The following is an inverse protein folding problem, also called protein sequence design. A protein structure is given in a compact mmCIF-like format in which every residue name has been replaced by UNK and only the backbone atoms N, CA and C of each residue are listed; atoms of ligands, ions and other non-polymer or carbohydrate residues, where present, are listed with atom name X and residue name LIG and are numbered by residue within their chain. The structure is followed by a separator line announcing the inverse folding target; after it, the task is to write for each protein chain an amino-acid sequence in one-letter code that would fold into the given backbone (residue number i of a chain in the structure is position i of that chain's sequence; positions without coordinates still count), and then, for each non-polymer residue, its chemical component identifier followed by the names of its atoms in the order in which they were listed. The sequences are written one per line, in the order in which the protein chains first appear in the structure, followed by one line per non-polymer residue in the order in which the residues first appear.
data_IF_634054833660
#
_entry.id   IF_634054833660
#
_cell.length_a   1.000
_cell.length_b   1.000
_cell.length_c   1.000
_cell.angle_alpha   90.00
_cell.angle_beta   90.00
_cell.angle_gamma   90.00
#
_symmetry.space_group_name_H-M   'P 1'
#
loop_
_entity.id
_entity.type
_entity.pdbx_description
1 polymer ?
#
# COMPACT_ATOMS: atom_id res chain seq x y z
N UNK A 1 7.04 -29.32 23.74
CA UNK A 1 5.59 -28.99 23.33
C UNK A 1 5.23 -27.86 23.28
N UNK A 2 5.53 -26.82 23.62
CA UNK A 2 4.77 -25.57 23.78
C UNK A 2 5.33 -24.47 22.54
N UNK A 3 5.78 -24.62 21.60
CA UNK A 3 6.12 -23.80 20.64
C UNK A 3 6.23 -23.30 19.42
N UNK A 4 5.04 -24.70 18.66
CA UNK A 4 4.23 -24.13 17.77
C UNK A 4 3.32 -23.54 17.32
N UNK A 5 2.82 -23.34 18.46
CA UNK A 5 0.80 -22.61 18.65
C UNK A 5 1.72 -21.30 19.09
N UNK A 6 2.38 -20.86 19.55
CA UNK A 6 2.54 -19.46 19.60
C UNK A 6 3.15 -18.52 18.82
N UNK A 7 3.55 -18.82 17.50
CA UNK A 7 3.91 -18.08 16.39
C UNK A 7 2.43 -17.80 15.96
N UNK A 8 1.18 -18.67 15.10
CA UNK A 8 0.11 -17.94 14.78
C UNK A 8 -0.73 -16.99 15.45
N UNK A 9 -0.85 -17.34 17.24
CA UNK A 9 -1.24 -16.51 17.82
C UNK A 9 -0.05 -15.15 17.93
N UNK A 10 0.65 -15.06 17.74
CA UNK A 10 1.71 -14.07 18.06
C UNK A 10 1.71 -13.07 16.94
N UNK A 11 1.45 -14.10 15.72
CA UNK A 11 1.23 -13.42 14.18
C UNK A 11 0.30 -12.49 14.14
N UNK A 12 -0.82 -12.87 15.09
CA UNK A 12 -2.53 -12.76 14.77
C UNK A 12 -2.37 -11.48 15.73
N UNK A 13 -2.11 -11.69 16.97
CA UNK A 13 -1.94 -10.23 17.90
C UNK A 13 -1.21 -8.99 16.95
N UNK A 14 0.20 -9.72 16.58
CA UNK A 14 0.93 -7.92 15.43
C UNK A 14 0.34 -7.52 14.76
N UNK A 15 -0.70 -8.17 13.84
CA UNK A 15 -1.41 -7.82 12.39
C UNK A 15 -2.39 -7.33 13.48
N UNK A 16 -3.74 -7.73 14.21
CA UNK A 16 -4.20 -7.02 14.85
C UNK A 16 -4.23 -5.48 15.34
N UNK A 17 -2.65 -5.44 15.81
CA UNK A 17 -2.42 -4.10 16.14
C UNK A 17 -2.14 -3.07 15.20
N UNK A 18 -2.09 -3.79 13.88
CA UNK A 18 -2.21 -2.64 12.87
C UNK A 18 -3.80 -2.43 12.51
N UNK A 19 -4.62 -3.07 12.65
CA UNK A 19 -5.98 -2.89 12.47
C UNK A 19 -6.90 -1.93 12.95
N UNK A 20 -6.79 -2.13 14.49
CA UNK A 20 -7.38 -0.51 15.38
C UNK A 20 -6.38 0.32 15.31
N UNK A 21 -5.17 0.66 14.65
CA UNK A 21 -5.04 2.11 14.45
C UNK A 21 -5.58 2.30 13.27
N UNK A 22 -5.54 1.98 12.03
CA UNK A 22 -5.93 1.89 10.76
C UNK A 22 -7.13 2.29 10.61
N UNK A 23 -8.17 1.75 11.28
CA UNK A 23 -9.53 1.93 11.54
C UNK A 23 -9.25 3.56 11.96
N UNK A 24 -8.88 3.65 12.98
CA UNK A 24 -8.71 5.01 13.81
C UNK A 24 -8.28 5.92 12.63
N UNK A 25 -7.41 5.80 11.99
CA UNK A 25 -7.07 6.85 11.15
C UNK A 25 -8.43 6.62 9.98
N UNK A 26 -8.34 5.76 9.22
CA UNK A 26 -9.91 5.58 8.39
C UNK A 26 -11.10 6.74 8.64
N UNK A 27 -11.20 6.41 9.94
CA UNK A 27 -12.44 7.32 10.60
C UNK A 27 -12.37 8.99 10.85
N UNK A 28 -10.64 9.08 10.92
CA UNK A 28 -9.83 10.23 10.90
C UNK A 28 -10.01 10.93 9.59
N UNK A 29 -9.86 10.29 8.54
CA UNK A 29 -9.54 10.95 7.19
C UNK A 29 -10.88 11.09 6.53
N UNK A 30 -12.43 10.92 7.34
CA UNK A 30 -13.77 11.51 6.95
C UNK A 30 -13.67 13.07 7.23
N UNK A 31 -13.03 13.50 8.23
CA UNK A 31 -13.07 14.69 8.93
C UNK A 31 -12.17 15.80 8.36
N UNK A 32 -11.29 15.50 7.30
CA UNK A 32 -10.19 16.16 6.67
C UNK A 32 -10.52 16.82 5.32
N UNK A 33 -11.09 15.63 4.30
CA UNK A 33 -10.93 15.96 2.93
C UNK A 33 -12.61 16.44 2.19
N UNK A 34 -12.25 17.99 1.86
CA UNK A 34 -13.76 18.40 0.55
C UNK A 34 -13.49 18.19 -0.37
N UNK A 35 -14.16 17.87 -1.38
CA UNK A 35 -13.93 17.06 -2.75
C UNK A 35 -13.31 18.23 -3.87
N UNK A 36 -12.53 19.09 -4.16
CA UNK A 36 -12.00 19.56 -5.40
C UNK A 36 -11.07 19.40 -6.26
N UNK A 37 -11.16 19.66 -7.30
CA UNK A 37 -10.33 18.49 -8.73
C UNK A 37 -9.16 18.79 -8.74
N UNK A 38 -7.81 18.56 -7.62
CA UNK A 38 -6.66 18.58 -7.23
C UNK A 38 -6.44 17.18 -6.66
N UNK A 39 -4.76 16.94 -7.98
CA UNK A 39 -4.36 15.29 -7.77
C UNK A 39 -4.02 15.18 -6.33
N UNK A 40 -3.72 16.03 -5.92
CA UNK A 40 -3.24 15.88 -4.32
C UNK A 40 -4.38 14.94 -3.26
N UNK A 41 -5.53 15.90 -3.84
CA UNK A 41 -6.37 15.54 -3.15
C UNK A 41 -7.68 14.04 -3.46
N UNK A 42 -7.32 13.66 -5.27
CA UNK A 42 -7.60 12.55 -5.85
C UNK A 42 -6.36 11.43 -4.47
N UNK A 43 -5.59 11.48 -4.55
CA UNK A 43 -4.50 10.76 -3.29
C UNK A 43 -5.33 10.50 -2.44
N UNK A 44 -5.81 11.32 -1.50
CA UNK A 44 -6.19 11.04 -0.48
C UNK A 44 -7.57 10.88 0.00
N UNK A 45 -8.36 10.63 -1.77
CA UNK A 45 -9.40 9.57 -1.88
C UNK A 45 -8.84 8.36 -1.43
N UNK A 46 -8.27 7.77 -2.68
CA UNK A 46 -7.50 7.03 -2.58
C UNK A 46 -6.92 6.25 -1.62
N UNK A 47 -6.31 6.92 -0.97
CA UNK A 47 -5.83 6.67 1.03
C UNK A 47 -7.07 5.87 1.88
N UNK A 48 -8.09 6.64 1.86
CA UNK A 48 -9.02 6.25 2.41
C UNK A 48 -9.57 4.75 2.20
N UNK A 49 -10.12 4.89 0.95
CA UNK A 49 -9.85 3.07 -0.12
C UNK A 49 -8.89 2.48 0.51
N UNK A 50 -7.52 2.89 0.45
CA UNK A 50 -6.67 1.85 1.05
C UNK A 50 -6.37 1.75 2.32
N UNK A 51 -7.00 2.57 3.47
CA UNK A 51 -7.22 1.87 4.31
C UNK A 51 -8.00 1.13 5.02
N UNK A 52 -9.25 1.17 4.62
CA UNK A 52 -10.50 0.57 4.38
C UNK A 52 -9.82 -1.16 3.95
N UNK A 53 -9.33 -1.08 2.87
CA UNK A 53 -8.83 -2.53 2.32
C UNK A 53 -7.41 -3.12 3.12
N UNK A 54 -6.80 -2.37 3.37
CA UNK A 54 -5.30 -2.66 4.69
C UNK A 54 -5.89 -2.89 6.00
N UNK A 55 -7.53 -2.78 6.36
CA UNK A 55 -8.09 -2.40 7.68
C UNK A 55 -8.78 -4.02 7.34
N UNK A 56 -9.33 -4.45 6.31
CA UNK A 56 -9.64 -5.78 5.66
C UNK A 56 -8.98 -6.79 5.43
N UNK A 57 -7.60 -6.39 5.12
CA UNK A 57 -6.12 -7.09 5.12
C UNK A 57 -5.70 -7.60 6.53
N UNK A 58 -5.80 -6.86 7.09
CA UNK A 58 -5.26 -6.72 8.54
C UNK A 58 -6.53 -8.02 9.12
N UNK A 59 -7.48 -7.72 9.21
CA UNK A 59 -8.42 -7.99 9.96
C UNK A 59 -8.17 -9.73 9.78
N UNK A 60 -8.99 -10.30 8.06
CA UNK A 60 -8.82 -11.69 7.53
C UNK A 60 -7.31 -12.21 8.00
N UNK A 61 -6.05 -11.61 7.75
CA UNK A 61 -4.77 -11.83 8.02
C UNK A 61 -4.79 -12.72 10.07
N UNK A 62 -5.25 -11.57 10.24
CA UNK A 62 -5.39 -11.59 11.91
C UNK A 62 -6.44 -12.97 12.24
N UNK A 63 -7.47 -12.92 11.37
CA UNK A 63 -8.42 -14.32 11.57
C UNK A 63 -8.06 -15.45 10.60
N UNK A 64 -7.10 -16.15 9.62
CA UNK A 64 -6.26 -16.61 8.94
C UNK A 64 -5.71 -17.19 9.80
N UNK A 65 -4.73 -16.75 10.69
CA UNK A 65 -3.88 -17.05 12.10
C UNK A 65 -4.48 -17.76 12.61
N UNK A 66 -5.65 -17.11 13.13
CA UNK A 66 -6.44 -17.64 14.47
C UNK A 66 -6.98 -18.70 14.41
N UNK A 67 -7.27 -18.87 12.80
CA UNK A 67 -7.83 -20.36 12.94
C UNK A 67 -6.78 -21.38 11.92
N UNK A 68 -6.11 -20.97 11.77
CA UNK A 68 -4.26 -21.53 11.66
C UNK A 68 -4.08 -22.22 13.79
N UNK A 69 -4.33 -21.48 14.27
CA UNK A 69 -3.86 -21.80 15.51
C UNK A 69 -4.64 -22.34 16.66
N UNK A 70 -5.85 -21.95 15.90
CA UNK A 70 -7.26 -23.25 16.08
C UNK A 70 -7.55 -24.13 15.96
N UNK A 71 -7.20 -24.19 14.97
CA UNK A 71 -6.63 -25.89 13.88
C UNK A 71 -5.58 -26.73 14.74
N UNK A 72 -4.80 -26.37 15.00
CA UNK A 72 -3.39 -27.16 15.59
C UNK A 72 -3.81 -27.49 17.38
N UNK A 73 -4.25 -26.29 18.02
CA UNK A 73 -4.60 -26.26 19.24
C UNK A 73 -5.96 -27.65 19.08
N UNK A 74 -7.33 -27.54 18.43
CA UNK A 74 -8.38 -27.71 18.81
C UNK A 74 -8.42 -29.42 18.30
N UNK A 75 -7.73 -29.62 16.68
CA UNK A 75 -8.12 -30.36 15.81
C UNK A 75 -6.66 -31.17 15.83
N UNK A 76 -5.48 -30.98 16.06
CA UNK A 76 -4.25 -31.64 15.94
C UNK A 76 -3.49 -31.88 17.36
N UNK A 77 -4.05 -32.46 18.30
CA UNK A 77 -4.04 -32.88 19.80
C UNK A 77 -2.76 -33.77 19.46
N UNK A 78 -1.41 -33.30 19.84
CA UNK A 78 0.05 -33.93 19.62
C UNK A 78 0.49 -34.12 18.26
N UNK A 79 -0.36 -33.60 17.30
CA UNK A 79 -0.35 -33.96 15.76
C UNK A 79 -1.45 -35.10 15.56
N UNK A 80 -2.04 -35.65 16.28
CA UNK A 80 -3.78 -36.49 15.98
C UNK A 80 -4.37 -36.16 16.27
N UNK A 81 -5.48 -36.46 15.46
CA UNK A 81 -6.96 -35.86 15.16
C UNK A 81 -7.46 -36.35 16.72
N UNK A 82 -8.41 -35.09 17.38
CA UNK A 82 -8.94 -35.07 18.22
C UNK A 82 -10.37 -35.92 17.90
N UNK A 83 -10.83 -37.35 18.55
CA UNK A 83 -11.42 -37.85 18.07
C UNK A 83 -13.12 -37.42 18.65
N UNK A 84 -12.47 -36.33 19.78
CA UNK A 84 -13.91 -35.80 20.53
C UNK A 84 -14.47 -34.85 20.01
N UNK A 85 -13.84 -33.96 18.97
CA UNK A 85 -14.22 -33.17 18.40
C UNK A 85 -15.77 -33.09 17.59
N UNK A 86 -16.32 -32.07 17.73
CA UNK A 86 -17.94 -32.35 17.14
C UNK A 86 -17.34 -31.96 15.30
N UNK A 87 -18.03 -32.44 14.52
CA UNK A 87 -17.69 -32.85 13.18
C UNK A 87 -17.87 -31.74 12.46
N UNK A 88 -19.08 -30.87 12.50
CA UNK A 88 -19.85 -29.64 11.83
C UNK A 88 -18.71 -28.63 12.57
N UNK A 89 -18.09 -28.92 13.60
CA UNK A 89 -16.97 -27.53 13.52
C UNK A 89 -15.32 -28.24 13.18
N UNK A 90 -15.28 -29.30 13.14
CA UNK A 90 -13.63 -29.73 11.91
C UNK A 90 -14.44 -29.27 10.23
N UNK A 91 -15.88 -29.36 10.04
CA UNK A 91 -16.41 -28.91 8.79
C UNK A 91 -15.92 -27.39 8.70
N UNK A 92 -16.88 -27.19 9.44
CA UNK A 92 -16.51 -25.58 9.80
C UNK A 92 -15.64 -24.59 9.48
N UNK A 93 -14.37 -24.71 10.42
CA UNK A 93 -12.72 -25.07 10.09
C UNK A 93 -11.55 -25.51 9.01
N UNK A 94 -12.68 -26.60 8.44
CA UNK A 94 -11.79 -26.75 7.29
C UNK A 94 -12.02 -25.98 6.10
N UNK A 95 -13.28 -24.93 6.21
CA UNK A 95 -13.61 -24.30 5.28
C UNK A 95 -13.02 -22.68 5.39
N UNK A 96 -13.75 -22.36 6.89
CA UNK A 96 -13.35 -20.96 7.09
C UNK A 96 -11.69 -20.83 6.86
N UNK A 97 -10.36 -21.27 7.18
CA UNK A 97 -9.31 -21.54 7.35
C UNK A 97 -9.05 -20.99 6.10
N UNK A 98 -8.85 -21.84 4.65
CA UNK A 98 -8.69 -21.12 3.32
C UNK A 98 -9.38 -20.24 3.14
N UNK A 99 -10.32 -20.31 2.76
CA UNK A 99 -11.58 -19.02 2.66
C UNK A 99 -10.67 -17.86 3.21
N UNK A 100 -10.56 -17.27 4.31
CA UNK A 100 -10.02 -16.75 4.82
C UNK A 100 -8.92 -16.00 4.13
N UNK A 101 -7.88 -17.17 4.23
CA UNK A 101 -6.06 -17.07 3.42
C UNK A 101 -6.42 -16.80 2.39
N UNK A 102 -7.51 -16.75 0.95
CA UNK A 102 -7.75 -16.46 0.23
C UNK A 102 -8.40 -14.70 0.03
N UNK A 103 -9.42 -14.54 1.06
CA UNK A 103 -9.40 -13.22 1.26
C UNK A 103 -9.02 -12.22 1.82
N UNK A 104 -7.62 -12.69 2.42
CA UNK A 104 -6.40 -11.76 3.03
C UNK A 104 -6.15 -11.62 1.71
N UNK A 105 -5.35 -12.48 0.87
CA UNK A 105 -4.08 -12.32 0.00
C UNK A 105 -4.84 -11.70 -1.13
N UNK A 106 -6.52 -11.60 -1.19
CA UNK A 106 -6.79 -10.67 -2.32
C UNK A 106 -6.95 -8.77 -2.07
N UNK A 107 -7.11 -9.10 -0.57
CA UNK A 107 -7.02 -7.51 0.27
C UNK A 107 -5.75 -7.01 0.07
N UNK A 108 -4.48 -8.01 0.47
CA UNK A 108 -3.25 -7.40 0.51
C UNK A 108 -2.68 -7.06 -1.19
N UNK A 109 -3.35 -7.87 -2.11
CA UNK A 109 -2.74 -7.25 -3.49
C UNK A 109 -3.34 -5.85 -4.06
N UNK A 110 -4.97 -5.73 -3.76
CA UNK A 110 -5.48 -4.76 -3.67
C UNK A 110 -4.81 -3.19 -2.64
N UNK A 111 -4.23 -4.20 -1.63
CA UNK A 111 -3.84 -2.55 -0.76
C UNK A 111 -2.54 -2.61 -0.88
N UNK A 112 -1.75 -3.03 -2.14
CA UNK A 112 0.08 -3.01 -3.25
C UNK A 112 -0.76 -1.95 -4.16
N UNK A 113 -1.62 -2.22 -4.99
CA UNK A 113 -2.12 -1.09 -6.39
C UNK A 113 -2.82 0.43 -5.92
N UNK A 114 -3.35 0.53 -4.79
CA UNK A 114 -3.81 1.22 -3.86
C UNK A 114 -2.43 2.22 -3.20
N UNK A 115 -1.62 2.12 -2.83
CA UNK A 115 -0.33 2.41 -2.02
C UNK A 115 0.54 3.09 -3.54
N UNK A 116 0.64 1.95 -4.47
CA UNK A 116 1.43 2.55 -5.89
C UNK A 116 0.51 3.69 -6.53
N UNK A 117 -0.77 3.56 -6.45
CA UNK A 117 -1.12 4.77 -7.41
C UNK A 117 -1.27 5.96 -6.19
N UNK A 118 -1.80 5.66 -4.77
CA UNK A 118 -1.48 7.23 -3.78
C UNK A 118 -0.08 7.52 -4.03
N UNK A 119 1.11 7.11 -4.05
CA UNK A 119 2.61 7.22 -4.27
C UNK A 119 3.05 7.97 -5.37
N UNK A 120 2.71 7.51 -6.73
CA UNK A 120 2.33 8.26 -8.14
C UNK A 120 1.73 9.40 -8.12
N UNK A 121 0.30 9.02 -7.14
CA UNK A 121 -0.51 10.75 -7.70
C UNK A 121 0.54 11.70 -6.66
N UNK A 122 1.27 11.69 -5.55
CA UNK A 122 2.13 12.33 -4.69
C UNK A 122 2.85 12.79 -5.44
N UNK A 123 3.98 11.95 -6.09
CA UNK A 123 5.11 12.65 -6.98
C UNK A 123 4.44 13.21 -7.98
N UNK A 124 2.98 13.47 -8.70
CA UNK A 124 2.97 14.34 -9.53
C UNK A 124 2.54 15.32 -8.97
N UNK A 125 1.79 15.14 -7.46
CA UNK A 125 1.19 16.90 -7.52
C UNK A 125 2.43 17.28 -6.86
N UNK A 126 3.34 16.96 -6.19
CA UNK A 126 4.60 17.56 -5.50
C UNK A 126 5.05 18.57 -6.98
N UNK A 127 5.19 17.96 -8.24
CA UNK A 127 5.82 17.99 -8.96
C UNK A 127 5.00 19.59 -9.64
N UNK A 128 4.03 19.15 -9.80
CA UNK A 128 3.11 19.95 -9.88
C UNK A 128 3.29 21.77 -9.20
N UNK A 129 3.13 21.52 -7.74
CA UNK A 129 3.48 22.44 -7.26
C UNK A 129 4.94 23.28 -7.25
N UNK A 130 6.01 22.37 -7.77
CA UNK A 130 7.51 23.28 -7.99
C UNK A 130 7.09 23.67 -9.64
N UNK A 131 6.66 23.39 -10.73
CA UNK A 131 6.52 23.83 -12.07
C UNK A 131 5.85 25.09 -11.98
N UNK A 132 4.17 24.88 -10.86
CA UNK A 132 3.57 26.24 -11.13
C UNK A 132 4.18 27.40 -11.05
N UNK A 133 5.83 27.19 -10.39
CA UNK A 133 6.46 28.62 -10.05
C UNK A 133 7.25 29.06 -11.77
N UNK A 134 7.30 28.42 -12.65
CA UNK A 134 8.31 28.33 -14.04
C UNK A 134 7.06 28.67 -15.20
N UNK A 135 6.80 29.74 -15.64
CA UNK A 135 5.74 30.23 -16.55
C UNK A 135 5.79 29.31 -17.82
N UNK A 136 6.76 29.12 -18.05
CA UNK A 136 7.05 28.54 -19.71
C UNK A 136 7.42 26.60 -19.50
N UNK A 137 7.49 25.94 -18.67
CA UNK A 137 7.35 24.31 -18.66
C UNK A 137 6.82 24.03 -18.96
N UNK A 138 6.41 23.32 -20.18
CA UNK A 138 5.22 22.58 -21.29
C UNK A 138 4.57 21.08 -20.24
N UNK A 139 3.40 21.22 -19.54
CA UNK A 139 2.87 20.52 -18.53
C UNK A 139 2.66 18.59 -18.96
N UNK A 140 3.21 18.52 -20.41
CA UNK A 140 3.33 17.19 -21.08
C UNK A 140 3.67 15.86 -20.08
N UNK A 141 4.72 16.15 -19.09
CA UNK A 141 5.10 15.02 -18.48
C UNK A 141 4.39 14.55 -17.33
N UNK A 142 3.18 15.43 -17.08
CA UNK A 142 2.12 14.94 -15.84
C UNK A 142 1.26 14.48 -16.40
N UNK A 143 0.47 14.28 -17.83
CA UNK A 143 -0.62 13.57 -18.24
C UNK A 143 -0.15 12.21 -18.35
N UNK A 144 0.83 12.02 -19.72
CA UNK A 144 1.54 10.27 -19.52
C UNK A 144 1.65 9.76 -18.14
N UNK A 145 2.31 10.03 -17.51
CA UNK A 145 2.28 9.45 -16.50
C UNK A 145 1.24 8.80 -15.47
N UNK A 146 0.01 9.87 -15.80
CA UNK A 146 -1.20 9.46 -15.32
C UNK A 146 -1.90 8.51 -16.20
N UNK A 147 -1.63 8.15 -17.63
CA UNK A 147 -2.17 7.43 -17.94
C UNK A 147 -1.46 5.86 -17.68
N UNK A 148 -0.21 5.84 -17.68
CA UNK A 148 0.82 4.93 -17.26
C UNK A 148 0.50 4.13 -15.94
N UNK A 149 -0.09 4.83 -14.94
CA UNK A 149 -0.40 4.75 -13.25
C UNK A 149 -1.88 3.97 -13.25
N UNK A 150 -2.20 4.51 -14.36
CA UNK A 150 -3.74 3.41 -14.55
C UNK A 150 -3.23 2.52 -15.22
N UNK A 151 -3.28 2.46 -16.22
CA UNK A 151 -2.00 1.03 -17.04
C UNK A 151 -1.79 0.18 -16.48
N UNK A 152 -0.36 0.36 -15.37
CA UNK A 152 -0.17 -0.46 -14.53
C UNK A 152 -0.80 -0.96 -13.22
N UNK A 153 -2.27 -0.31 -13.12
CA UNK A 153 -2.95 -0.33 -11.98
C UNK A 153 -4.44 -1.32 -12.63
N UNK A 154 -4.40 -2.07 -13.94
CA UNK A 154 -5.28 -2.03 -14.53
C UNK A 154 -4.97 -3.34 -14.52
N UNK A 155 -2.88 -3.90 -14.73
CA UNK A 155 -2.69 -5.10 -15.03
C UNK A 155 -2.51 -5.25 -13.68
N UNK A 156 -2.28 -4.96 -12.56
CA UNK A 156 -2.16 -5.36 -11.78
C UNK A 156 -3.45 -6.12 -11.15
N UNK A 157 -4.46 -5.50 -11.12
CA UNK A 157 -5.78 -5.61 -10.80
C UNK A 157 -6.32 -6.82 -11.79
N UNK A 158 -5.59 -7.17 -12.99
CA UNK A 158 -6.19 -8.16 -13.70
C UNK A 158 -5.54 -9.47 -13.20
N UNK A 159 -4.17 -9.21 -12.56
CA UNK A 159 -3.52 -10.35 -11.68
C UNK A 159 -3.77 -10.40 -10.92
N UNK A 160 -4.56 -10.17 -9.94
CA UNK A 160 -5.21 -9.92 -8.57
C UNK A 160 -6.29 -10.84 -8.88
N UNK A 161 -7.07 -10.62 -9.68
CA UNK A 161 -8.49 -11.57 -9.81
C UNK A 161 -8.19 -12.63 -10.94
N UNK A 162 -7.15 -12.46 -11.18
CA UNK A 162 -6.36 -14.01 -11.87
C UNK A 162 -6.23 -15.12 -10.93
N UNK A 163 -5.31 -14.17 -9.88
CA UNK A 163 -4.95 -14.91 -8.55
C UNK A 163 -5.99 -14.97 -7.87
N UNK A 164 -7.39 -14.60 -7.56
CA UNK A 164 -8.56 -14.74 -6.91
C UNK A 164 -9.25 -16.01 -7.52
N UNK A 165 -9.18 -15.97 -8.60
CA UNK A 165 -10.14 -16.53 -9.29
C UNK A 165 -9.55 -18.30 -9.24
N UNK A 166 -8.34 -18.07 -9.57
CA UNK A 166 -7.75 -19.63 -9.64
C UNK A 166 -7.39 -20.31 -7.99
N UNK A 167 -7.66 -19.31 -6.78
CA UNK A 167 -7.38 -19.79 -5.45
C UNK A 167 -9.02 -20.51 -5.07
N UNK A 168 -9.96 -19.62 -5.76
CA UNK A 168 -11.43 -20.36 -5.35
C UNK A 168 -11.36 -21.22 -5.92
N UNK A 169 -11.15 -21.64 -7.20
CA UNK A 169 -10.62 -23.16 -8.12
C UNK A 169 -9.93 -23.48 -7.68
N UNK A 170 -9.05 -23.72 -6.76
CA UNK A 170 -8.52 -24.46 -6.10
C UNK A 170 -8.95 -24.86 -4.91
N UNK A 171 -9.50 -24.41 -3.82
CA UNK A 171 -10.42 -24.68 -2.78
C UNK A 171 -11.94 -25.46 -3.13
N UNK A 172 -12.45 -25.18 -4.51
CA UNK A 172 -13.38 -25.84 -5.22
C UNK A 172 -12.88 -27.02 -5.83
N UNK A 173 -11.73 -27.54 -6.18
CA UNK A 173 -11.33 -28.82 -6.68
C UNK A 173 -11.06 -29.42 -5.29
N UNK A 174 -10.68 -28.83 -4.43
CA UNK A 174 -10.03 -29.91 -3.21
C UNK A 174 -11.09 -30.52 -2.52
N UNK A 175 -12.36 -29.80 -2.11
CA UNK A 175 -12.89 -30.04 -1.37
C UNK A 175 -14.48 -30.84 -2.43
N UNK A 176 -15.01 -30.28 -3.50
CA UNK A 176 -15.85 -31.18 -4.16
C UNK A 176 -15.26 -31.93 -5.46
N UNK A 177 -14.36 -32.17 -5.69
CA UNK A 177 -13.56 -32.95 -6.53
C UNK A 177 -13.84 -33.28 -8.14
N UNK A 178 -13.33 -31.49 -8.04
CA UNK A 178 -13.40 -31.08 -9.92
C UNK A 178 -12.64 -31.76 -10.72
N UNK A 179 -12.79 -31.68 -11.86
CA UNK A 179 -11.82 -32.91 -12.68
C UNK A 179 -10.14 -32.29 -12.78
N UNK A 180 -10.16 -30.95 -12.23
CA UNK A 180 -9.09 -30.69 -12.77
C UNK A 180 -8.03 -30.98 -11.52
N UNK A 181 -7.12 -31.40 -11.64
CA UNK A 181 -5.55 -31.64 -10.56
C UNK A 181 -5.48 -30.43 -9.71
N UNK A 182 -5.75 -30.40 -8.33
CA UNK A 182 -5.38 -29.33 -7.36
C UNK A 182 -4.33 -28.74 -7.28
N UNK A 183 -3.40 -29.94 -7.33
CA UNK A 183 -1.63 -29.05 -7.27
C UNK A 183 -1.10 -28.24 -8.85
N UNK A 184 -1.86 -28.70 -9.97
CA UNK A 184 -1.85 -28.15 -10.79
C UNK A 184 -2.12 -26.55 -10.69
N UNK A 185 -3.43 -26.57 -9.76
CA UNK A 185 -4.45 -25.49 -9.72
C UNK A 185 -2.99 -24.77 -8.85
N UNK A 186 -2.86 -24.89 -7.59
CA UNK A 186 -1.84 -23.99 -6.52
C UNK A 186 -0.55 -23.71 -7.30
N UNK A 187 -0.21 -24.16 -8.29
CA UNK A 187 0.74 -24.10 -8.61
C UNK A 187 0.80 -22.47 -9.55
N UNK A 188 -0.32 -22.63 -10.76
CA UNK A 188 -0.56 -21.56 -11.03
C UNK A 188 -1.02 -20.36 -10.53
N UNK A 189 -1.58 -20.43 -9.16
CA UNK A 189 -2.18 -19.38 -8.56
C UNK A 189 -0.76 -18.79 -7.84
N UNK A 190 -0.26 -19.61 -7.45
CA UNK A 190 1.15 -19.19 -6.85
C UNK A 190 2.13 -18.24 -8.13
N UNK A 191 2.22 -18.82 -8.89
CA UNK A 191 3.40 -18.09 -10.47
C UNK A 191 2.59 -17.31 -10.31
N UNK A 192 1.50 -16.61 -10.36
CA UNK A 192 0.72 -15.60 -11.18
C UNK A 192 0.76 -14.84 -9.92
N UNK A 193 -0.11 -15.42 -8.65
CA UNK A 193 0.26 -14.40 -7.05
C UNK A 193 2.21 -13.58 -7.54
N UNK A 194 3.55 -14.61 -7.76
CA UNK A 194 5.04 -14.40 -7.79
C UNK A 194 4.59 -13.24 -9.17
N UNK A 195 4.48 -13.67 -10.07
CA UNK A 195 4.17 -12.22 -11.21
C UNK A 195 3.76 -11.26 -10.92
N UNK A 196 2.89 -11.01 -9.93
CA UNK A 196 2.36 -9.72 -9.37
C UNK A 196 3.11 -9.23 -8.48
N UNK A 197 3.97 -10.08 -7.64
CA UNK A 197 4.88 -9.43 -6.49
C UNK A 197 6.41 -8.91 -7.28
N UNK A 198 6.74 -9.08 -8.04
CA UNK A 198 7.60 -8.91 -9.28
C UNK A 198 7.28 -7.87 -9.99
N UNK A 199 6.26 -7.63 -10.29
CA UNK A 199 5.67 -6.14 -10.97
C UNK A 199 5.66 -5.24 -9.88
N UNK A 200 5.14 -5.76 -8.99
CA UNK A 200 5.14 -4.26 -7.86
C UNK A 200 6.61 -4.08 -7.01
N UNK A 201 7.30 -4.54 -6.95
CA UNK A 201 8.64 -4.51 -7.08
C UNK A 201 9.46 -4.19 -7.91
N UNK A 202 9.04 -4.39 -9.35
CA UNK A 202 9.93 -3.01 -10.28
C UNK A 202 9.17 -1.64 -10.17
N UNK A 203 8.05 -1.61 -10.25
CA UNK A 203 7.31 -0.49 -9.81
C UNK A 203 7.97 0.34 -8.31
N UNK A 204 8.00 0.02 -7.78
CA UNK A 204 8.41 0.44 -6.38
C UNK A 204 9.75 1.05 -6.79
N UNK A 205 10.63 0.18 -7.65
CA UNK A 205 12.22 0.75 -7.37
C UNK A 205 11.78 2.29 -8.14
N UNK A 206 11.06 2.76 -9.44
CA UNK A 206 10.30 3.50 -10.42
C UNK A 206 9.94 4.40 -9.68
N UNK A 207 8.81 4.18 -8.54
CA UNK A 207 8.88 5.37 -7.68
C UNK A 207 9.95 5.54 -6.97
N UNK A 208 10.65 5.18 -6.19
CA UNK A 208 11.68 5.91 -5.50
C UNK A 208 12.79 6.21 -6.09
N UNK A 209 13.01 5.75 -7.49
CA UNK A 209 14.10 7.00 -8.22
C UNK A 209 13.22 8.40 -8.82
N UNK A 210 11.99 8.06 -9.12
CA UNK A 210 11.06 9.41 -9.13
C UNK A 210 11.13 10.11 -8.08
N UNK A 211 10.66 9.69 -7.32
CA UNK A 211 10.90 10.47 -5.39
C UNK A 211 12.02 11.10 -5.34
N UNK A 212 13.39 10.33 -5.66
CA UNK A 212 14.53 11.07 -5.52
C UNK A 212 14.92 12.27 -6.63
N UNK A 213 14.69 11.92 -7.99
CA UNK A 213 14.52 12.85 -9.09
C UNK A 213 13.52 14.45 -8.51
N UNK A 214 12.37 14.37 -8.12
CA UNK A 214 11.49 15.21 -7.15
C UNK A 214 12.25 16.16 -6.40
N UNK A 215 13.02 15.33 -5.23
CA UNK A 215 13.94 15.93 -4.00
C UNK A 215 14.96 16.68 -5.16
N UNK A 216 15.85 16.06 -5.85
CA UNK A 216 16.41 16.75 -6.45
C UNK A 216 16.44 18.20 -7.31
N UNK A 217 15.19 18.14 -7.66
CA UNK A 217 14.20 19.26 -8.68
C UNK A 217 14.17 20.63 -7.65
N UNK A 218 13.91 19.67 -6.47
CA UNK A 218 13.22 20.97 -5.32
C UNK A 218 14.20 21.34 -4.49
N UNK A 219 15.52 21.17 -5.06
CA UNK A 219 16.89 22.18 -4.26
C UNK A 219 16.92 23.40 -4.89
N UNK A 220 16.32 24.24 -4.79
CA UNK A 220 16.66 25.85 -5.24
C UNK A 220 18.33 25.70 -5.65
N UNK A 221 18.42 25.74 -6.83
CA UNK A 221 20.15 26.11 -7.39
C UNK A 221 20.69 27.17 -6.19
N UNK A 222 21.49 27.24 -5.29
CA UNK A 222 22.65 27.54 -4.39
C UNK A 222 22.95 28.81 -5.43
N UNK A 223 23.11 28.86 -6.19
CA UNK A 223 23.66 29.83 -6.85
C UNK A 223 23.05 30.93 -7.58
N UNK A 224 22.17 31.56 -7.00
CA UNK A 224 21.24 32.79 -7.43
C UNK A 224 21.57 33.68 -6.41
N UNK A 225 22.54 34.34 -6.62
CA UNK A 225 22.73 35.73 -5.74
C UNK A 225 22.17 36.27 -4.98
N UNK A 226 22.43 36.67 -3.75
CA UNK A 226 22.42 37.48 -2.39
C UNK A 226 21.45 38.65 -2.40
N UNK A 227 20.68 38.78 -3.66
CA UNK A 227 19.89 40.22 -3.54
C UNK A 227 18.42 40.56 -3.13
N UNK A 228 17.70 39.18 -3.31
CA UNK A 228 16.20 39.34 -2.65
C UNK A 228 15.70 38.30 -1.54
N UNK A 229 16.21 38.62 -0.32
CA UNK A 229 14.96 38.41 0.18
C UNK A 229 13.62 39.09 0.82
N UNK A 230 12.98 38.34 -0.14
CA UNK A 230 11.09 38.47 0.10
C UNK A 230 11.06 37.70 1.19
N UNK A 231 10.74 38.44 2.48
CA UNK A 231 10.50 37.74 3.54
C UNK A 231 9.36 36.75 3.92
N UNK A 232 8.72 36.82 2.93
CA UNK A 232 7.06 35.74 2.82
C UNK A 232 7.37 34.60 2.07
N UNK A 233 8.53 33.68 1.51
CA UNK A 233 8.45 32.84 0.80
C UNK A 233 9.13 31.09 2.03
N UNK A 234 9.80 31.80 3.17
CA UNK A 234 10.38 30.89 4.08
C UNK A 234 10.05 29.36 4.39
N UNK A 235 8.22 29.87 5.04
CA UNK A 235 7.65 29.13 5.71
C UNK A 235 6.59 27.57 4.98
N UNK A 236 6.88 28.31 3.36
CA UNK A 236 6.01 26.77 2.21
C UNK A 236 7.14 26.11 1.88
N UNK A 237 8.53 26.77 1.98
CA UNK A 237 9.58 26.00 1.41
C UNK A 237 10.04 24.89 2.09
N UNK A 238 9.87 25.27 3.31
CA UNK A 238 10.57 24.15 4.90
C UNK A 238 9.47 22.78 5.05
N UNK A 239 8.29 23.19 4.83
CA UNK A 239 6.80 22.30 4.23
C UNK A 239 7.24 21.50 3.22
N UNK A 240 7.30 21.93 2.29
CA UNK A 240 7.34 21.31 1.06
C UNK A 240 8.65 20.06 1.06
N UNK A 241 9.86 20.79 1.64
CA UNK A 241 10.94 19.48 2.18
C UNK A 241 10.68 18.72 2.80
N UNK A 242 9.71 18.68 4.11
CA UNK A 242 9.07 18.03 4.67
C UNK A 242 8.24 16.69 3.96
N UNK A 243 7.29 17.52 3.53
CA UNK A 243 6.62 16.34 3.11
C UNK A 243 7.59 15.55 1.53
N UNK A 244 8.52 16.01 1.06
CA UNK A 244 9.60 15.26 -0.22
C UNK A 244 10.00 14.34 0.52
N UNK A 245 10.54 14.55 2.23
CA UNK A 245 11.36 13.74 2.93
C UNK A 245 10.86 12.62 2.84
N UNK A 246 9.12 12.95 3.66
CA UNK A 246 8.23 11.54 4.19
C UNK A 246 8.12 11.11 2.56
N UNK A 247 7.66 11.71 1.54
CA UNK A 247 7.53 10.43 0.41
C UNK A 247 8.55 9.91 0.25
N UNK A 248 9.48 10.47 -0.24
CA UNK A 248 10.72 8.83 -0.24
C UNK A 248 10.85 8.36 1.12
N UNK A 249 10.77 8.84 2.54
CA UNK A 249 10.31 7.92 3.49
C UNK A 249 9.59 6.37 3.15
N UNK A 250 8.45 6.79 2.89
CA UNK A 250 7.27 6.31 2.43
C UNK A 250 7.23 5.31 1.35
N UNK A 251 8.41 5.65 0.09
CA UNK A 251 8.71 4.90 -1.17
C UNK A 251 9.05 3.76 -0.53
N UNK A 252 10.87 4.45 0.30
CA UNK A 252 11.36 3.45 1.05
C UNK A 252 11.10 2.22 1.51
N UNK A 253 9.98 2.34 2.19
CA UNK A 253 9.68 1.99 3.35
C UNK A 253 8.67 0.88 2.33
N UNK A 254 7.91 1.34 1.69
CA UNK A 254 6.91 0.21 0.57
C UNK A 254 7.84 -0.51 -0.33
N UNK A 255 9.16 -0.15 -0.93
CA UNK A 255 10.44 -0.96 -1.54
C UNK A 255 10.85 -1.92 -0.94
N UNK A 256 10.81 -1.75 1.06
CA UNK A 256 11.41 -3.09 1.45
C UNK A 256 10.41 -3.62 1.74
N UNK A 257 9.29 -3.65 1.69
CA UNK A 257 7.99 -4.11 1.50
C UNK A 257 8.49 -5.45 0.30
N UNK A 258 8.16 -4.58 -0.41
CA UNK A 258 7.91 -5.13 -1.99
C UNK A 258 9.34 -6.32 -2.36
N UNK A 259 10.16 -5.72 -1.88
CA UNK A 259 10.81 -6.56 -1.85
C UNK A 259 11.41 -7.90 -0.71
N UNK A 260 10.89 -8.13 0.65
CA UNK A 260 10.62 -8.92 1.27
C UNK A 260 9.40 -9.88 0.77
N UNK A 261 8.58 -9.00 0.20
CA UNK A 261 7.19 -9.94 -0.21
C UNK A 261 7.64 -10.90 -1.32
N UNK A 262 8.55 -10.40 -2.40
CA UNK A 262 8.97 -11.11 -3.60
C UNK A 262 9.89 -12.15 -3.13
N UNK A 263 10.89 -12.02 -2.11
CA UNK A 263 11.90 -12.81 -2.08
C UNK A 263 11.51 -13.84 -0.70
N UNK A 264 10.36 -13.45 -0.14
CA UNK A 264 10.10 -14.09 1.05
C UNK A 264 8.99 -15.91 0.11
N UNK A 265 8.28 -14.89 -0.84
CA UNK A 265 7.47 -15.75 -2.08
C UNK A 265 8.21 -16.62 -2.32
N UNK A 266 9.33 -15.93 -3.12
CA UNK A 266 10.42 -17.01 -3.77
C UNK A 266 10.99 -17.84 -2.84
N UNK A 267 10.94 -18.01 -1.74
CA UNK A 267 12.44 -18.70 -0.36
C UNK A 267 11.42 -19.40 -0.32
N UNK A 268 9.96 -19.66 -0.06
CA UNK A 268 8.77 -20.53 0.35
C UNK A 268 7.93 -20.73 0.08
N UNK A 269 7.72 -20.41 -1.64
CA UNK A 269 7.01 -20.97 -2.26
C UNK A 269 7.24 -21.93 -3.62
N UNK A 270 7.37 -23.68 -3.83
CA UNK A 270 7.54 -24.00 -4.92
C UNK A 270 6.66 -23.41 -6.40
N UNK A 271 7.68 -23.02 -7.12
CA UNK A 271 7.04 -22.02 -8.20
C UNK A 271 6.82 -23.09 -9.27
N UNK A 272 7.58 -24.72 -9.29
CA UNK A 272 7.40 -25.51 -10.23
C UNK A 272 6.64 -26.79 -10.02
N UNK A 273 6.71 -27.10 -8.73
CA UNK A 273 5.82 -28.06 -8.06
C UNK A 273 4.79 -27.63 -6.75
N UNK A 274 3.88 -27.21 -6.39
CA UNK A 274 3.70 -26.80 -5.32
C UNK A 274 3.04 -27.84 -4.45
N UNK A 275 3.79 -29.38 -4.64
CA UNK A 275 2.94 -30.59 -4.20
C UNK A 275 4.82 -31.10 -3.35
N UNK A 276 5.81 -30.35 -4.40
CA UNK A 276 7.49 -30.74 -3.84
C UNK A 276 7.67 -29.67 -2.63
N UNK A 277 8.75 -30.35 -1.86
CA UNK A 277 8.79 -29.16 -0.65
C UNK A 277 9.38 -27.88 -1.13
N UNK A 278 9.16 -26.68 -0.33
CA UNK A 278 9.59 -25.50 -0.67
C UNK A 278 11.28 -25.84 -0.49
N UNK A 279 11.39 -24.53 -1.63
CA UNK A 279 13.19 -24.67 -1.19
C UNK A 279 13.70 -24.17 -0.18
N UNK A 280 13.12 -23.88 0.36
CA UNK A 280 13.65 -23.60 2.02
C UNK A 280 12.89 -24.17 2.77
N UNK A 281 12.70 -24.84 3.93
CA UNK A 281 12.54 -25.22 5.15
C UNK A 281 11.63 -24.40 5.76
N UNK A 282 10.48 -24.19 5.82
CA UNK A 282 9.17 -23.26 6.89
C UNK A 282 9.79 -23.52 7.91
N UNK A 283 10.40 -22.46 8.86
CA UNK A 283 10.29 -22.42 10.13
C UNK A 283 9.15 -21.35 10.96
N UNK A 284 8.76 -22.05 12.17
CA UNK A 284 7.82 -20.95 12.77
C UNK A 284 8.02 -19.94 13.31
N UNK A 285 9.33 -19.32 13.30
CA UNK A 285 9.80 -17.61 13.36
C UNK A 285 8.85 -16.72 12.23
N UNK A 286 9.28 -17.78 10.92
CA UNK A 286 8.77 -16.60 9.95
C UNK A 286 7.16 -16.14 9.84
N UNK A 287 6.35 -16.58 10.80
CA UNK A 287 5.14 -16.05 11.17
C UNK A 287 5.62 -14.45 11.67
N UNK A 288 6.63 -14.11 12.70
CA UNK A 288 6.90 -12.65 12.78
C UNK A 288 7.57 -12.11 11.91
N UNK A 289 8.38 -12.88 11.23
CA UNK A 289 8.79 -11.77 9.73
C UNK A 289 7.57 -11.37 8.49
N UNK A 290 6.69 -12.46 8.51
CA UNK A 290 5.67 -12.15 7.99
C UNK A 290 4.87 -10.82 8.61
N UNK A 291 4.71 -10.84 9.60
CA UNK A 291 4.09 -9.60 10.22
C UNK A 291 5.03 -8.41 10.26
N UNK A 292 6.70 -7.92 10.37
CA UNK A 292 7.15 -7.37 10.88
C UNK A 292 7.71 -6.40 9.26
N UNK A 293 8.09 -7.39 8.03
CA UNK A 293 8.50 -7.05 6.80
C UNK A 293 7.27 -7.01 5.80
N UNK A 294 5.93 -7.92 5.82
CA UNK A 294 4.92 -7.61 5.11
C UNK A 294 4.14 -6.77 5.19
N UNK A 295 3.67 -7.34 6.22
CA UNK A 295 2.37 -6.28 7.05
C UNK A 295 2.67 -4.85 7.36
N UNK A 296 3.43 -4.86 8.49
CA UNK A 296 3.73 -3.09 9.06
C UNK A 296 3.77 -2.70 8.05
N UNK A 297 5.14 -2.75 7.06
CA UNK A 297 5.41 -1.28 6.20
C UNK A 297 4.54 -1.12 5.51
N UNK A 298 3.39 -2.00 4.99
CA UNK A 298 2.33 -1.49 4.29
C UNK A 298 1.87 -0.31 5.35
N UNK A 299 1.46 -0.53 6.49
CA UNK A 299 0.67 0.36 7.49
C UNK A 299 1.88 1.50 7.63
N UNK A 300 2.99 1.12 8.31
CA UNK A 300 3.75 3.03 7.83
C UNK A 300 3.79 3.07 6.63
N UNK A 301 3.40 3.00 5.82
CA UNK A 301 3.32 3.80 4.24
C UNK A 301 2.10 4.50 4.47
N UNK A 302 1.07 3.93 4.78
CA UNK A 302 -0.39 4.96 4.94
C UNK A 302 -0.16 5.35 6.11
N UNK A 303 0.35 5.53 7.32
CA UNK A 303 0.69 6.57 7.93
C UNK A 303 1.24 7.76 7.62
N UNK A 304 2.60 7.32 7.06
CA UNK A 304 3.21 8.93 6.27
C UNK A 304 2.58 9.15 5.62
N UNK A 305 1.77 8.83 4.46
CA UNK A 305 1.34 9.20 4.01
C UNK A 305 -0.32 10.12 4.26
N UNK A 306 -0.69 9.42 5.22
CA UNK A 306 -1.50 10.38 6.57
C UNK A 306 -1.20 11.22 6.85
N UNK A 307 0.60 11.32 7.48
CA UNK A 307 0.91 12.70 8.16
C UNK A 307 0.83 13.27 6.99
N UNK A 308 1.41 13.40 5.70
CA UNK A 308 1.30 14.29 4.72
C UNK A 308 0.42 14.74 4.04
N UNK A 309 -0.61 14.12 4.09
CA UNK A 309 -2.19 14.80 3.98
C UNK A 309 -3.22 16.11 5.34
N UNK A 310 -2.14 15.33 6.45
CA UNK A 310 -3.23 15.93 7.70
C UNK A 310 -2.19 17.81 7.41
N UNK A 311 -0.72 17.90 7.34
CA UNK A 311 -0.24 19.09 6.80
C UNK A 311 -0.89 19.98 5.68
N UNK A 312 -1.66 19.34 4.97
CA UNK A 312 -2.85 20.00 4.22
C UNK A 312 -3.27 21.71 4.46
N UNK A 313 -3.25 21.24 5.86
CA UNK A 313 -4.71 22.47 6.84
C UNK A 313 -3.50 23.81 6.42
N UNK A 314 -1.64 23.30 6.69
CA UNK A 314 -0.97 24.44 6.31
C UNK A 314 -0.48 24.80 5.38
N UNK A 315 -1.33 24.54 4.14
CA UNK A 315 -1.19 25.65 3.43
C UNK A 315 -0.36 24.78 2.07
N UNK A 316 0.07 24.07 2.07
CA UNK A 316 1.37 22.85 1.03
C UNK A 316 0.40 22.71 -0.39
N UNK A 317 -1.00 22.11 -0.05
CA UNK A 317 -1.38 21.76 -1.38
C UNK A 317 -2.78 22.98 -1.36
N UNK A 318 -2.79 24.53 -1.19
CA UNK A 318 -3.77 25.10 -1.41
C UNK A 318 -3.07 25.58 -2.92
N UNK A 319 -3.96 25.21 -4.08
CA UNK A 319 -3.66 26.09 -5.80
C UNK A 319 -3.38 27.39 -4.65
N UNK A 320 -2.26 28.10 -5.62
CA UNK A 320 -2.11 29.53 -5.56
C UNK A 320 -2.65 29.80 -6.06
N UNK A 321 -4.10 29.66 -6.82
CA UNK A 321 -5.44 29.99 -7.29
C UNK A 321 -5.41 31.84 -6.61
N UNK A 322 -4.70 32.56 -7.46
CA UNK A 322 -5.08 34.08 -7.55
C UNK A 322 -4.63 34.75 -6.09
N UNK A 323 -3.45 35.33 -6.21
CA UNK A 323 -2.59 36.49 -5.72
C UNK A 323 -2.81 37.09 -7.58
N UNK A 324 -3.76 37.57 -8.18
CA UNK A 324 -4.02 38.72 -8.73
C UNK A 324 -3.75 39.80 -8.39
N UNK A 325 -2.57 40.54 -9.01
CA UNK A 325 -2.62 41.86 -8.38
C UNK A 325 -3.32 42.65 -8.06
N UNK A 326 -3.66 43.05 -7.28
CA UNK A 326 -4.96 44.18 -6.99
C UNK A 326 -4.08 45.43 -7.48
N UNK A 327 -4.00 45.08 -8.87
CA UNK A 327 -4.16 46.54 -9.71
C UNK A 327 -4.82 47.69 -8.46
N UNK A 328 -4.10 48.29 -7.97
CA UNK A 328 -4.41 49.12 -6.71
C UNK A 328 -5.30 50.12 -8.30
N UNK A 329 -6.86 50.09 -8.02
CA UNK A 329 -7.07 51.06 -8.77
C UNK A 329 -7.44 52.68 -8.23
N UNK A 330 -7.03 53.06 -7.58
CA UNK A 330 -6.64 54.13 -6.89
C UNK A 330 -5.34 55.00 -7.65
N UNK A 331 -5.62 55.15 -8.88
CA UNK A 331 -4.74 56.80 -9.15
C UNK A 331 -5.01 57.49 -8.39
N UNK A 332 -4.00 58.76 -8.14
CA UNK A 332 -4.76 59.79 -7.83
C UNK A 332 -5.95 60.78 -8.35
N UNK A 333 -7.00 61.16 -7.82
CA UNK A 333 -7.38 62.28 -7.83
C UNK A 333 -6.99 63.27 -8.48
N UNK A 334 -6.45 63.64 -10.59
CA UNK A 334 -6.56 64.99 -10.76
C UNK A 334 -7.83 65.82 -10.21
N UNK A 335 -7.52 66.49 -9.64
CA UNK A 335 -8.26 68.39 -9.51
C UNK A 335 -7.55 68.86 -10.38
N UNK A 336 -8.27 69.36 -11.79
CA UNK A 336 -7.78 70.79 -12.72
C UNK A 336 -8.57 72.13 -12.54
N UNK A 337 -7.78 72.52 -12.48
CA UNK A 337 -8.47 74.36 -11.96
C UNK A 337 -9.44 74.87 -12.66
#
# INVERSE_FOLDING_TARGET
MQSFESFPIAHAAMVFGCFVPALMIFCSTFCTVRRNKDPARTAFTYLKYALVTFSLYALFAAASSAFNAAWNILILKDGEFNDDMPINFMIAMGYARPISNVVYIFFELITDILIMIILLRLCTSILMVHHASIPNEKPYLGKNLRFASYGAALVLLALALATLGLYIHFIVSMYYGSSSDPVTLMTRATQVSFAFKVFVFVISIGIVARTVMVKRRAKPDVGMLDGAKTSGHASSDRNLTWVSNMLIAASVVWLLHTSFAMASFAAWSNLENARENSPVEYQPFYYIFEALFNIWPQFITLVLVYLMGRKKQDGVWMKQEERLPTVNAFGPAYTVP
#
